data_IF_214746775170
#
_entry.id   IF_214746775170
#
_cell.length_a   1.000
_cell.length_b   1.000
_cell.length_c   1.000
_cell.angle_alpha   90.00
_cell.angle_beta   90.00
_cell.angle_gamma   90.00
#
_symmetry.space_group_name_H-M   'P 1'
#
loop_
_entity.id
_entity.type
_entity.pdbx_description
1 polymer ?
#
# COMPACT_ATOMS: atom_id res chain seq x y z
N UNK A 1 8.81 -5.83 11.93
CA UNK A 1 8.28 -4.61 12.10
C UNK A 1 6.83 -4.54 11.83
N UNK A 2 5.72 -3.91 12.48
CA UNK A 2 4.40 -4.16 12.05
C UNK A 2 4.14 -2.82 10.97
N UNK A 3 3.56 -2.72 10.24
CA UNK A 3 2.86 -1.78 8.91
C UNK A 3 1.34 -1.71 9.20
N UNK A 4 0.79 -0.73 8.50
CA UNK A 4 -0.73 -0.39 8.42
C UNK A 4 -0.95 0.10 7.23
N UNK A 5 -1.89 -0.57 6.81
CA UNK A 5 -2.42 -0.57 5.63
C UNK A 5 -3.07 1.22 5.27
N UNK A 6 -3.08 2.13 4.60
CA UNK A 6 -3.82 3.27 4.44
C UNK A 6 -4.12 3.14 2.85
N UNK A 7 -5.79 3.81 2.81
CA UNK A 7 -6.78 4.02 2.12
C UNK A 7 -7.51 4.92 1.90
N UNK A 8 -7.89 5.83 0.70
CA UNK A 8 -8.34 7.07 0.16
C UNK A 8 -9.90 6.91 0.89
N UNK A 9 -10.46 7.81 0.53
CA UNK A 9 -11.79 8.26 1.61
C UNK A 9 -13.47 7.28 0.74
N UNK A 10 -12.56 7.00 -0.86
CA UNK A 10 -13.19 5.81 -1.40
C UNK A 10 -12.94 4.64 -1.44
N UNK A 11 -12.26 3.99 -0.12
CA UNK A 11 -11.51 2.58 -0.03
C UNK A 11 -10.92 2.01 -0.46
N UNK A 12 -10.10 2.92 -1.37
CA UNK A 12 -8.60 2.37 -2.39
C UNK A 12 -7.84 2.09 -1.79
N UNK A 13 -6.89 1.17 -1.89
CA UNK A 13 -5.49 1.13 -0.81
C UNK A 13 -4.73 2.13 -1.46
N UNK A 14 -3.67 3.33 -0.96
CA UNK A 14 -2.50 4.16 -1.61
C UNK A 14 -1.52 3.04 -1.20
N UNK A 15 -0.97 3.16 -0.26
CA UNK A 15 0.57 2.49 0.26
C UNK A 15 0.33 2.27 2.05
N UNK A 16 1.46 1.68 2.50
CA UNK A 16 1.47 1.74 4.15
C UNK A 16 1.77 2.99 4.78
N UNK A 17 2.38 3.32 6.23
CA UNK A 17 2.66 4.60 6.49
C UNK A 17 3.97 5.34 6.24
N UNK A 18 5.01 3.58 6.24
CA UNK A 18 6.06 3.70 5.56
C UNK A 18 6.59 3.35 4.43
N UNK A 19 6.26 2.60 4.16
CA UNK A 19 6.36 1.53 2.63
C UNK A 19 4.97 1.87 1.74
N UNK A 20 5.78 1.09 0.16
CA UNK A 20 5.10 0.72 -0.70
C UNK A 20 4.09 -0.51 -0.44
N UNK A 21 3.42 -0.80 -1.09
CA UNK A 21 2.39 -2.41 -0.56
C UNK A 21 2.33 -2.57 -2.40
N UNK A 22 2.23 -4.24 -2.66
CA UNK A 22 1.83 -4.57 -3.80
C UNK A 22 1.21 -5.74 -2.97
N UNK A 23 0.26 -6.43 -4.31
CA UNK A 23 -0.48 -7.48 -4.01
C UNK A 23 -0.19 -8.39 -4.85
N UNK A 24 -0.51 -9.91 -4.54
CA UNK A 24 -0.43 -11.22 -5.52
C UNK A 24 -1.99 -10.93 -6.30
N UNK A 25 -2.07 -10.68 -7.69
CA UNK A 25 -3.39 -10.99 -8.66
C UNK A 25 -3.06 -11.46 -9.86
N UNK A 26 -3.64 -12.69 -9.41
CA UNK A 26 -3.28 -12.75 -11.44
C UNK A 26 -2.50 -13.53 -11.63
N UNK A 27 -1.51 -13.91 -11.03
CA UNK A 27 -0.48 -14.42 -11.15
C UNK A 27 0.79 -13.15 -11.38
N UNK A 28 0.75 -11.80 -11.06
CA UNK A 28 1.70 -11.16 -10.81
C UNK A 28 1.46 -9.96 -9.33
N UNK A 29 2.64 -9.42 -9.30
CA UNK A 29 2.31 -8.03 -8.51
C UNK A 29 1.87 -6.98 -8.88
N UNK A 30 0.52 -6.33 -8.03
CA UNK A 30 -0.19 -5.09 -8.56
C UNK A 30 0.11 -4.32 -7.51
N UNK A 31 0.86 -2.99 -7.43
CA UNK A 31 0.77 -1.65 -6.19
C UNK A 31 -0.35 -0.89 -6.76
N UNK A 32 -0.97 -0.14 -5.93
CA UNK A 32 -2.20 1.14 -6.81
C UNK A 32 -1.22 2.38 -6.97
N UNK A 33 -2.16 2.71 -8.47
CA UNK A 33 -1.50 3.44 -8.81
C UNK A 33 -1.78 4.93 -8.06
N UNK A 34 -0.57 5.92 -8.44
CA UNK A 34 -0.19 7.34 -7.69
C UNK A 34 -1.68 7.93 -7.46
N UNK A 35 -2.46 8.18 -8.62
CA UNK A 35 -3.53 8.64 -8.61
C UNK A 35 -4.54 8.81 -7.33
N UNK A 36 -4.49 7.34 -6.74
CA UNK A 36 -5.09 7.17 -5.30
C UNK A 36 -4.67 7.91 -4.10
N UNK A 37 -3.35 8.73 -4.35
CA UNK A 37 -2.42 9.13 -3.10
C UNK A 37 -1.37 7.99 -3.09
N UNK A 38 -0.50 8.16 -2.19
CA UNK A 38 0.45 7.70 -1.59
C UNK A 38 1.94 8.40 -2.50
N UNK A 39 3.36 8.06 -1.71
CA UNK A 39 4.07 8.27 -2.35
C UNK A 39 4.70 7.28 -3.52
N UNK A 40 5.32 8.04 -4.52
CA UNK A 40 6.24 7.60 -5.28
C UNK A 40 7.62 6.65 -4.94
N UNK A 41 7.72 5.91 -4.09
CA UNK A 41 8.65 5.32 -3.14
C UNK A 41 10.13 5.01 -4.44
N UNK A 42 11.24 5.28 -4.28
CA UNK A 42 12.49 4.79 -4.96
C UNK A 42 12.32 3.34 -5.47
N UNK A 43 11.67 2.50 -4.46
CA UNK A 43 11.70 0.85 -4.94
C UNK A 43 10.47 0.62 -5.56
N UNK A 44 9.55 0.74 -5.07
CA UNK A 44 8.16 1.04 -6.30
C UNK A 44 8.40 1.45 -7.64
N UNK A 45 9.13 2.73 -7.50
CA UNK A 45 9.53 3.01 -8.99
C UNK A 45 10.05 2.30 -9.76
N UNK A 46 11.27 1.43 -9.27
CA UNK A 46 12.49 1.00 -9.63
C UNK A 46 11.72 -0.92 -9.76
N UNK A 47 10.46 -0.99 -9.18
CA UNK A 47 9.79 -2.57 -9.71
C UNK A 47 9.23 -1.83 -10.59
N UNK A 48 8.55 -1.10 -10.78
CA UNK A 48 7.67 -0.44 -12.28
C UNK A 48 8.15 -0.97 -13.09
N UNK A 49 9.29 0.55 -13.46
CA UNK A 49 10.29 -0.17 -14.33
C UNK A 49 10.86 -1.05 -14.71
N UNK A 50 11.37 -2.10 -14.17
CA UNK A 50 11.93 -3.51 -14.47
C UNK A 50 10.50 -4.68 -14.59
N UNK A 51 9.29 -4.46 -15.03
CA UNK A 51 7.97 -4.93 -15.12
C UNK A 51 7.94 -6.12 -13.84
N UNK A 52 8.25 -6.07 -12.95
CA UNK A 52 7.94 -6.76 -11.72
C UNK A 52 6.85 -6.76 -10.73
N UNK A 53 6.53 -5.18 -10.85
CA UNK A 53 4.99 -4.93 -10.45
C UNK A 53 4.64 -4.34 -11.31
N UNK A 54 2.76 -4.24 -11.78
CA UNK A 54 2.22 -3.08 -12.68
C UNK A 54 1.53 -2.40 -11.70
N UNK A 55 0.97 -1.09 -12.12
CA UNK A 55 -0.07 -0.70 -11.41
C UNK A 55 -2.00 -1.30 -11.65
N UNK A 56 -2.07 -1.16 -10.27
CA UNK A 56 -4.27 -1.89 -10.29
C UNK A 56 -4.43 -1.41 -9.22
N UNK A 57 -5.66 -0.92 -9.40
CA UNK A 57 -6.47 -0.41 -8.55
C UNK A 57 -7.02 -1.59 -7.41
N UNK A 58 -6.60 -1.57 -5.94
CA UNK A 58 -7.00 -2.31 -5.15
C UNK A 58 -7.81 -1.98 -3.90
N UNK A 59 -9.27 -2.58 -3.78
CA UNK A 59 -9.99 -2.08 -2.73
C UNK A 59 -10.02 -2.58 -1.94
N UNK A 60 -9.79 -1.90 -0.37
CA UNK A 60 -9.66 -2.54 0.75
C UNK A 60 -10.43 -3.76 0.95
N UNK A 61 -12.00 -3.94 0.72
CA UNK A 61 -13.02 -4.98 0.91
C UNK A 61 -12.30 -6.24 -0.07
N UNK A 62 -11.52 -5.80 -0.58
CA UNK A 62 -10.98 -7.67 -1.13
C UNK A 62 -9.40 -8.03 -0.64
N UNK A 63 -8.97 -6.79 0.28
CA UNK A 63 -7.87 -7.25 1.04
C UNK A 63 -8.23 -8.03 2.34
N UNK A 64 -7.70 -9.72 2.07
CA UNK A 64 -8.10 -10.98 3.31
C UNK A 64 -7.39 -10.90 4.33
N UNK A 65 -7.70 -11.28 5.72
CA UNK A 65 -6.86 -11.76 6.56
C UNK A 65 -5.73 -12.86 5.76
N UNK A 66 -4.51 -13.17 6.42
CA UNK A 66 -4.08 -14.14 5.43
C UNK A 66 -3.12 -13.84 4.79
N UNK A 67 -3.59 -13.10 3.69
CA UNK A 67 -3.09 -12.37 2.54
C UNK A 67 -1.57 -11.89 2.59
N UNK A 68 -1.04 -12.37 1.77
CA UNK A 68 0.63 -12.32 2.07
C UNK A 68 0.92 -10.72 0.76
N UNK A 69 0.86 -9.58 1.36
CA UNK A 69 1.71 -8.50 0.46
C UNK A 69 3.31 -8.65 0.33
N UNK A 70 3.64 -7.86 -0.53
CA UNK A 70 4.34 -7.09 -0.95
C UNK A 70 5.36 -6.03 -0.62
N UNK A 71 6.50 -5.71 0.46
CA UNK A 71 6.03 -3.70 1.27
C UNK A 71 7.55 -3.80 0.43
N UNK A 72 7.80 -2.22 0.53
CA UNK A 72 9.19 -1.62 0.03
C UNK A 72 8.90 -0.24 0.34
N UNK A 73 10.30 -0.22 0.73
CA UNK A 73 10.48 1.12 0.90
C UNK A 73 12.47 1.91 0.48
N UNK A 74 12.37 2.91 0.35
CA UNK A 74 14.38 3.32 -0.18
C UNK A 74 15.57 2.34 0.70
N UNK A 75 15.03 2.04 1.96
CA UNK A 75 15.99 1.70 3.39
C UNK A 75 16.18 0.23 3.62
N UNK A 76 15.54 -0.23 3.55
CA UNK A 76 14.96 -2.51 3.50
C UNK A 76 14.52 -2.66 2.40
N UNK A 77 14.64 -1.80 1.14
CA UNK A 77 14.15 -2.59 -0.08
C UNK A 77 13.00 -3.31 0.46
N UNK A 78 13.03 -4.75 -0.17
CA UNK A 78 11.34 -5.47 -0.41
C UNK A 78 11.39 -6.45 1.08
N UNK A 79 10.69 -6.72 1.57
CA UNK A 79 10.02 -8.11 2.32
C UNK A 79 8.26 -7.72 1.89
N UNK A 80 8.27 -9.17 2.62
CA UNK A 80 7.28 -10.23 1.98
C UNK A 80 6.32 -9.60 3.87
N UNK A 81 5.03 -9.11 4.02
CA UNK A 81 4.11 -9.21 5.01
C UNK A 81 3.23 -9.90 4.63
N UNK A 82 2.25 -10.37 5.73
CA UNK A 82 1.13 -11.08 6.20
C UNK A 82 -0.14 -10.09 6.42
N UNK A 83 -1.36 -9.61 6.07
CA UNK A 83 -2.80 -9.42 6.40
C UNK A 83 -3.19 -9.79 7.72
N UNK A 84 -3.12 -8.98 8.83
CA UNK A 84 -3.55 -9.22 10.17
C UNK A 84 -5.30 -8.77 9.73
N UNK A 85 -5.95 -9.04 11.22
CA UNK A 85 -7.01 -8.25 11.47
C UNK A 85 -6.45 -6.83 11.77
N UNK A 86 -7.32 -5.77 11.43
CA UNK A 86 -6.99 -4.54 11.48
C UNK A 86 -7.21 -4.16 12.53
N UNK A 87 -6.29 -3.26 13.82
CA UNK A 87 -6.19 -2.53 14.70
C UNK A 87 -6.81 -1.40 14.32
N UNK A 88 -8.37 -1.73 14.74
CA UNK A 88 -9.26 -0.21 14.70
C UNK A 88 -8.24 0.79 15.35
N UNK A 89 -7.57 1.96 14.66
CA UNK A 89 -7.19 3.00 15.21
C UNK A 89 -8.33 4.31 14.76
N UNK A 90 -8.61 4.76 15.89
CA UNK A 90 -9.76 5.99 15.20
C UNK A 90 -8.90 6.90 15.51
N UNK A 91 -8.48 7.34 14.03
CA UNK A 91 -7.72 8.91 14.30
C UNK A 91 -8.52 10.23 13.77
N UNK A 92 -8.80 10.38 14.98
CA UNK A 92 -9.32 11.87 14.93
C UNK A 92 -8.68 12.86 13.87
N UNK A 93 -8.99 13.44 12.66
CA UNK A 93 -8.45 13.97 12.00
C UNK A 93 -9.22 15.25 11.93
N UNK A 94 -8.78 16.29 13.01
CA UNK A 94 -8.90 17.53 12.86
C UNK A 94 -8.06 18.58 11.73
N UNK A 95 -8.57 18.33 10.59
CA UNK A 95 -7.68 19.20 9.57
C UNK A 95 -8.37 20.54 9.74
N UNK A 96 -7.59 21.08 11.06
CA UNK A 96 -7.43 22.84 10.70
C UNK A 96 -7.31 23.22 8.92
N UNK A 97 -7.88 24.05 8.18
CA UNK A 97 -7.42 24.64 7.06
C UNK A 97 -6.76 26.00 7.45
N UNK A 98 -5.39 26.27 7.41
CA UNK A 98 -5.07 27.13 7.15
C UNK A 98 -5.23 28.30 6.22
N UNK A 99 -5.53 28.73 6.92
CA UNK A 99 -6.22 30.13 5.78
C UNK A 99 -4.72 31.05 6.31
#
# INVERSE_FOLDING_TARGET
LEEVLLYDEGGWIMEGSVRNVAFWRDNRWVTPPLHRGGLNGVVRRWLLENGRVIEEDVRKEDVRVGEVVLLSNGVEGCSLGVVHTAVRLEVQQECHTWE
#
